data_IF_025649099614
#
_entry.id   IF_025649099614
#
_cell.length_a   1.000
_cell.length_b   1.000
_cell.length_c   1.000
_cell.angle_alpha   90.00
_cell.angle_beta   90.00
_cell.angle_gamma   90.00
#
_symmetry.space_group_name_H-M   'P 1'
#
loop_
_entity.id
_entity.type
_entity.pdbx_description
1 polymer ?
#
# COMPACT_ATOMS: atom_id res chain seq x y z
N UNK A 1 -12.59 -9.20 14.60
CA UNK A 1 -11.65 -8.30 13.38
C UNK A 1 -9.90 -8.74 13.07
N UNK A 2 -9.63 -9.81 12.94
CA UNK A 2 -8.61 -10.60 12.60
C UNK A 2 -7.08 -9.89 12.35
N UNK A 3 -6.25 -9.78 13.91
CA UNK A 3 -4.85 -9.38 13.31
C UNK A 3 -4.34 -9.47 12.46
N UNK A 4 -4.50 -10.85 11.68
CA UNK A 4 -3.97 -11.02 9.96
C UNK A 4 -4.09 -9.80 8.97
N UNK A 5 -5.46 -9.22 9.19
CA UNK A 5 -5.47 -7.85 8.32
C UNK A 5 -4.45 -6.80 8.72
N UNK A 6 -4.50 -6.76 10.17
CA UNK A 6 -3.84 -5.77 10.80
C UNK A 6 -2.01 -5.33 10.49
N UNK A 7 -1.49 -6.58 10.03
CA UNK A 7 0.15 -6.51 9.90
C UNK A 7 0.66 -6.87 8.52
N UNK A 8 -0.46 -6.82 7.52
CA UNK A 8 -0.39 -6.56 6.18
C UNK A 8 -0.75 -5.13 5.57
N UNK A 9 -1.48 -4.49 6.63
CA UNK A 9 -1.60 -3.17 6.33
C UNK A 9 -1.07 -1.99 6.78
N UNK A 10 -0.76 -2.55 7.92
CA UNK A 10 0.94 -1.54 9.12
C UNK A 10 2.26 -1.85 8.16
N UNK A 11 2.50 -3.01 7.05
CA UNK A 11 3.57 -2.82 6.02
C UNK A 11 2.89 -1.69 5.28
N UNK A 12 1.98 -1.57 4.59
CA UNK A 12 1.89 -1.12 3.28
C UNK A 12 1.98 0.72 3.82
N UNK A 13 1.66 0.20 5.24
CA UNK A 13 1.32 1.90 5.70
C UNK A 13 3.35 2.64 5.79
N UNK A 14 3.67 1.43 6.42
CA UNK A 14 5.26 1.87 6.58
C UNK A 14 6.25 1.85 5.22
N UNK A 15 5.76 1.21 4.23
CA UNK A 15 6.25 1.39 3.06
C UNK A 15 5.63 3.19 2.26
N UNK A 16 4.87 3.56 2.22
CA UNK A 16 4.24 4.48 1.86
C UNK A 16 4.90 5.99 2.52
N UNK A 17 5.31 5.60 3.87
CA UNK A 17 5.92 6.46 4.75
C UNK A 17 7.37 6.70 3.87
N UNK A 18 8.23 6.16 3.58
CA UNK A 18 9.18 5.87 3.08
C UNK A 18 9.07 6.96 1.95
N UNK A 19 8.29 7.15 1.04
CA UNK A 19 8.42 8.07 0.02
C UNK A 19 8.47 9.32 0.44
N UNK A 20 9.19 10.39 -0.64
CA UNK A 20 9.25 11.48 -0.19
C UNK A 20 8.05 11.78 -0.23
N UNK A 21 7.80 13.18 1.05
CA UNK A 21 6.82 14.15 0.81
C UNK A 21 4.95 13.06 1.05
N UNK A 22 5.49 12.21 2.23
CA UNK A 22 4.67 11.19 2.43
C UNK A 22 4.76 11.04 3.76
N UNK A 23 3.90 11.14 4.36
CA UNK A 23 3.96 11.38 6.04
C UNK A 23 2.71 10.04 6.61
N UNK A 24 2.48 10.05 8.23
CA UNK A 24 1.54 8.83 8.22
C UNK A 24 0.07 8.95 7.68
N UNK A 25 -0.34 9.84 8.21
CA UNK A 25 -1.73 10.63 7.80
C UNK A 25 -1.94 10.17 6.49
N UNK A 26 -1.14 10.39 5.31
CA UNK A 26 -1.25 10.10 4.08
C UNK A 26 -0.93 8.87 3.60
N UNK A 27 0.21 8.29 4.02
CA UNK A 27 0.32 6.55 4.27
C UNK A 27 -0.55 6.16 4.32
N UNK A 28 -1.48 5.91 5.60
CA UNK A 28 -2.51 5.39 6.02
C UNK A 28 -3.40 5.31 4.91
N UNK A 29 -4.11 6.93 4.56
CA UNK A 29 -5.26 7.34 3.51
C UNK A 29 -4.70 6.07 2.16
N UNK A 30 -3.36 5.78 1.96
CA UNK A 30 -3.07 5.65 0.26
C UNK A 30 -2.90 4.13 0.99
N UNK A 31 -2.74 3.36 1.76
CA UNK A 31 -2.68 2.06 2.49
C UNK A 31 -4.03 1.33 2.42
N UNK A 32 -5.16 2.59 2.92
CA UNK A 32 -6.21 1.84 2.61
C UNK A 32 -7.79 2.19 1.39
N UNK A 33 -6.77 3.01 0.71
CA UNK A 33 -7.03 3.05 -0.76
C UNK A 33 -6.53 1.49 -1.37
N UNK A 34 -5.38 1.16 -1.28
CA UNK A 34 -5.08 -0.26 -1.71
C UNK A 34 -5.87 -1.54 -1.20
N UNK A 35 -6.31 -1.69 -0.19
CA UNK A 35 -7.48 -2.09 0.92
C UNK A 35 -8.56 -2.57 -0.36
N UNK A 36 -9.16 -1.16 -0.84
CA UNK A 36 -10.31 -1.00 -1.45
C UNK A 36 -10.47 -1.30 -3.05
N UNK A 37 -9.24 -1.74 -3.51
CA UNK A 37 -8.89 -2.26 -4.91
C UNK A 37 -9.78 -3.44 -4.87
N UNK A 38 -9.50 -4.31 -6.45
CA UNK A 38 -10.50 -5.15 -6.66
C UNK A 38 -8.70 -6.21 -6.78
N UNK A 39 -9.05 -7.43 -6.70
CA UNK A 39 -7.59 -8.22 -6.74
C UNK A 39 -6.85 -7.79 -8.05
N UNK A 40 -7.23 -7.58 -9.07
CA UNK A 40 -6.76 -7.18 -10.74
C UNK A 40 -6.27 -5.72 -10.83
N UNK A 41 -6.62 -5.30 -10.00
CA UNK A 41 -6.38 -3.50 -9.75
C UNK A 41 -4.96 -3.82 -8.43
N UNK A 42 -5.17 -4.21 -7.68
CA UNK A 42 -3.86 -4.27 -6.78
C UNK A 42 -3.08 -5.45 -7.96
N UNK A 43 -2.84 -6.11 -8.19
CA UNK A 43 -1.66 -6.79 -8.77
C UNK A 43 -1.00 -6.02 -10.25
N UNK A 44 -2.11 -5.21 -10.72
CA UNK A 44 -1.55 -4.19 -11.66
C UNK A 44 -0.92 -2.70 -11.14
N UNK A 45 -1.33 -2.40 -10.25
CA UNK A 45 -0.55 -1.26 -9.54
C UNK A 45 0.84 -1.99 -8.73
N UNK A 46 1.12 -3.29 -8.32
CA UNK A 46 2.28 -3.94 -8.02
C UNK A 46 3.19 -3.71 -9.15
N UNK A 47 2.59 -4.42 -10.26
CA UNK A 47 3.13 -4.77 -11.59
C UNK A 47 4.09 -3.58 -11.95
N UNK A 48 3.14 -2.40 -11.95
CA UNK A 48 3.93 -1.08 -12.48
C UNK A 48 4.54 -0.64 -11.38
N UNK A 49 5.04 -0.73 -10.47
CA UNK A 49 5.96 -0.36 -9.46
C UNK A 49 7.41 -1.30 -9.49
N UNK A 50 7.06 -2.98 -9.93
CA UNK A 50 8.05 -3.60 -10.92
C UNK A 50 8.75 -2.90 -11.76
N UNK A 51 7.97 -2.88 -12.47
CA UNK A 51 8.37 -2.91 -14.16
C UNK A 51 9.42 -1.28 -14.18
N UNK A 52 8.32 -0.33 -13.10
CA UNK A 52 9.54 0.87 -13.36
C UNK A 52 10.89 0.98 -12.52
N UNK A 53 10.86 0.22 -11.71
CA UNK A 53 12.49 -0.16 -11.01
C UNK A 53 13.51 -1.11 -11.99
N UNK A 54 12.91 -1.70 -12.81
CA UNK A 54 13.65 -2.37 -14.10
C UNK A 54 14.58 -1.86 -14.98
#
# INVERSE_FOLDING_TARGET
>A
MSAYYVAPLARLIEQFERLPGIGHKSAQRLAYYVLGLSKEEAEQFSAAILEAHE
#
